data_IF_729565220032
#
_entry.id   IF_729565220032
#
_cell.length_a   1.000
_cell.length_b   1.000
_cell.length_c   1.000
_cell.angle_alpha   90.00
_cell.angle_beta   90.00
_cell.angle_gamma   90.00
#
_symmetry.space_group_name_H-M   'P 1'
#
loop_
_entity.id
_entity.type
_entity.pdbx_description
1 polymer ?
#
# COMPACT_ATOMS: atom_id res chain seq x y z
N UNK A 1 10.80 -8.07 6.66
CA UNK A 1 10.88 -8.07 7.97
C UNK A 1 10.34 -9.19 8.36
N UNK A 2 10.71 -9.74 9.56
CA UNK A 2 9.96 -11.06 10.34
C UNK A 2 9.40 -10.43 11.46
N UNK A 3 8.45 -10.63 11.87
CA UNK A 3 7.76 -10.09 12.84
C UNK A 3 6.43 -11.08 13.96
N UNK A 4 7.01 -11.42 15.20
CA UNK A 4 6.24 -12.28 15.56
C UNK A 4 5.23 -11.48 16.85
N UNK A 5 3.91 -11.84 16.85
CA UNK A 5 3.11 -11.23 18.19
C UNK A 5 2.62 -11.86 19.36
N UNK A 6 1.91 -11.41 20.24
CA UNK A 6 2.06 -11.83 21.45
C UNK A 6 1.57 -13.58 21.70
N UNK A 7 0.53 -13.69 20.45
CA UNK A 7 -0.19 -15.13 20.65
C UNK A 7 1.10 -16.27 19.80
N UNK A 8 2.04 -15.75 19.51
CA UNK A 8 3.15 -16.45 18.90
C UNK A 8 3.42 -16.56 17.49
N UNK A 9 2.11 -15.88 16.51
CA UNK A 9 2.19 -15.68 15.47
C UNK A 9 3.09 -15.18 14.57
N UNK A 10 3.74 -15.68 13.63
CA UNK A 10 4.93 -14.78 12.89
C UNK A 10 4.26 -14.54 11.61
N UNK A 11 5.12 -13.19 11.17
CA UNK A 11 4.64 -12.23 10.10
C UNK A 11 5.67 -12.08 9.10
N UNK A 12 5.47 -12.96 8.11
CA UNK A 12 6.74 -12.26 6.66
C UNK A 12 6.37 -10.76 6.16
N UNK A 13 6.72 -9.22 6.61
CA UNK A 13 6.54 -8.44 6.17
C UNK A 13 7.51 -7.84 4.62
N UNK A 14 7.05 -7.07 4.54
CA UNK A 14 7.99 -6.41 2.85
C UNK A 14 9.21 -5.88 3.42
N UNK A 15 10.32 -5.87 2.74
CA UNK A 15 11.76 -5.41 3.19
C UNK A 15 11.53 -3.54 3.67
N UNK A 16 10.72 -3.02 2.75
CA UNK A 16 10.37 -1.84 2.63
C UNK A 16 8.67 -1.56 2.48
N UNK A 17 7.98 -0.38 2.57
CA UNK A 17 7.11 0.38 2.75
C UNK A 17 6.47 0.05 1.46
N UNK A 18 5.13 -1.00 1.19
CA UNK A 18 4.57 -1.03 0.08
C UNK A 18 3.55 0.24 -0.06
N UNK A 19 4.41 0.81 -1.39
CA UNK A 19 3.29 1.98 -1.60
C UNK A 19 2.53 2.05 -3.06
N UNK A 20 1.44 2.28 -3.63
CA UNK A 20 1.02 2.14 -5.07
C UNK A 20 0.02 3.56 -5.05
N UNK A 21 0.19 4.52 -4.20
CA UNK A 21 -0.54 5.55 -4.64
C UNK A 21 -0.28 6.47 -6.08
N UNK A 22 0.55 6.16 -6.61
CA UNK A 22 1.20 7.16 -7.52
C UNK A 22 0.82 5.80 -9.17
N UNK A 23 0.18 4.95 -9.04
CA UNK A 23 -0.39 3.99 -9.79
C UNK A 23 -1.53 3.82 -9.30
N UNK A 24 -2.43 4.94 -9.25
CA UNK A 24 -3.64 4.77 -8.67
C UNK A 24 -5.24 4.62 -10.09
N UNK A 25 -4.29 6.12 -11.29
CA UNK A 25 -5.32 5.58 -12.55
C UNK A 25 -4.56 4.46 -13.47
N UNK A 26 -3.34 3.84 -13.30
CA UNK A 26 -3.25 2.14 -14.03
C UNK A 26 -4.04 1.62 -13.29
N UNK A 27 -4.09 1.21 -12.29
CA UNK A 27 -4.72 0.14 -11.15
C UNK A 27 -6.23 0.14 -11.54
N UNK A 28 -6.74 1.51 -11.64
CA UNK A 28 -7.95 1.24 -12.22
C UNK A 28 -8.37 1.56 -13.81
N UNK A 29 -7.55 1.97 -14.46
CA UNK A 29 -7.46 1.20 -16.23
C UNK A 29 -7.31 -0.23 -16.36
N UNK A 30 -6.50 -0.85 -15.16
CA UNK A 30 -6.63 -1.88 -15.40
C UNK A 30 -7.74 -2.90 -14.83
N UNK A 31 -8.80 -2.13 -14.60
CA UNK A 31 -10.09 -2.91 -13.93
C UNK A 31 -10.32 -3.49 -12.25
N UNK A 32 -9.23 -3.13 -11.39
CA UNK A 32 -8.81 -3.46 -9.73
C UNK A 32 -10.31 -2.75 -9.45
N UNK A 33 -10.87 -3.85 -8.77
CA UNK A 33 -12.29 -3.53 -8.06
C UNK A 33 -12.93 -3.04 -6.15
N UNK A 34 -11.22 -3.63 -5.99
CA UNK A 34 -10.92 -3.03 -4.22
C UNK A 34 -9.45 -2.89 -4.37
N UNK A 35 -9.08 -1.97 -2.88
CA UNK A 35 -7.17 -2.06 -3.14
C UNK A 35 -7.67 -2.24 -1.15
N UNK A 36 -6.58 -2.76 -0.89
CA UNK A 36 -6.75 -3.09 0.53
C UNK A 36 -5.66 -2.52 1.02
N UNK A 37 -5.84 -2.03 1.83
CA UNK A 37 -4.40 -1.17 2.51
C UNK A 37 -4.13 -1.86 4.41
N UNK A 38 -3.32 -2.42 4.08
CA UNK A 38 -2.24 -2.99 5.35
C UNK A 38 -1.83 -2.20 6.07
N UNK A 39 -2.25 -1.98 7.59
CA UNK A 39 -2.59 -0.65 8.32
C UNK A 39 -1.97 -0.86 10.08
N UNK A 40 -1.90 -2.28 9.83
CA UNK A 40 -1.88 -3.31 11.11
C UNK A 40 -0.65 -2.54 12.30
N UNK A 41 0.41 -1.80 11.66
CA UNK A 41 1.53 -1.37 11.87
C UNK A 41 1.50 -0.04 12.43
N UNK A 42 0.21 0.85 11.90
CA UNK A 42 0.14 2.13 12.23
C UNK A 42 -0.56 2.44 12.99
N UNK A 43 -0.39 3.41 13.55
CA UNK A 43 -1.76 4.30 14.99
C UNK A 43 -2.89 4.50 14.15
N UNK A 44 -3.79 4.71 14.93
CA UNK A 44 -5.21 5.68 13.71
C UNK A 44 -5.27 6.69 13.29
N UNK A 45 -4.22 7.90 13.84
CA UNK A 45 -4.24 9.41 12.72
C UNK A 45 -3.85 8.89 11.69
N UNK A 46 -2.42 8.05 11.57
CA UNK A 46 -1.93 7.68 10.50
C UNK A 46 -2.62 6.92 9.43
N UNK A 47 -3.13 5.42 10.20
CA UNK A 47 -4.55 4.78 9.27
C UNK A 47 -5.49 5.45 8.51
N UNK A 48 -6.10 6.82 9.53
CA UNK A 48 -6.80 7.88 8.67
C UNK A 48 -6.33 8.48 7.57
N UNK A 49 -5.29 9.11 7.77
CA UNK A 49 -4.24 10.19 6.53
C UNK A 49 -4.19 9.28 5.25
N UNK A 50 -3.53 7.71 5.62
CA UNK A 50 -3.47 7.14 4.62
C UNK A 50 -4.66 6.39 4.00
N UNK A 51 -5.52 6.10 4.48
CA UNK A 51 -7.13 5.88 3.93
C UNK A 51 -7.93 6.83 3.03
N UNK A 52 -7.61 8.36 3.95
CA UNK A 52 -8.23 9.59 3.12
C UNK A 52 -7.19 9.53 1.77
N UNK A 53 -5.63 9.28 1.78
CA UNK A 53 -5.09 10.02 0.42
C UNK A 53 -5.45 9.05 -0.56
N UNK A 54 -5.79 7.85 -0.53
CA UNK A 54 -6.07 6.65 -1.26
C UNK A 54 -7.54 7.01 -1.93
N UNK A 55 -8.44 7.13 -0.87
CA UNK A 55 -9.80 8.02 -1.47
C UNK A 55 -9.51 8.49 -2.23
N UNK A 56 -9.07 9.89 -1.80
CA UNK A 56 -8.74 11.25 -2.38
C UNK A 56 -8.33 10.69 -4.12
N UNK A 57 -7.22 10.24 -4.08
CA UNK A 57 -6.71 9.33 -5.24
C UNK A 57 -7.51 8.59 -6.56
N UNK A 58 -8.64 7.55 -5.82
CA UNK A 58 -9.15 6.84 -5.98
C UNK A 58 -10.57 7.70 -7.24
N UNK A 59 -11.01 8.75 -6.35
CA UNK A 59 -11.96 9.31 -6.33
C UNK A 59 -11.83 10.30 -7.50
N UNK A 60 -10.64 10.72 -7.45
CA UNK A 60 -10.32 11.78 -8.23
C UNK A 60 -9.23 11.65 -9.73
N UNK A 61 -9.34 10.24 -9.60
CA UNK A 61 -8.37 9.31 -10.48
C UNK A 61 -6.73 10.09 -10.63
N UNK A 62 -6.66 10.65 -9.51
CA UNK A 62 -5.21 11.40 -9.82
C UNK A 62 -4.51 10.38 -9.28
N UNK A 63 -2.47 10.78 -9.22
CA UNK A 63 -1.50 10.01 -8.59
C UNK A 63 -0.84 10.71 -7.50
N UNK A 64 -0.95 10.02 -6.17
CA UNK A 64 -0.35 10.70 -5.23
C UNK A 64 1.19 10.92 -5.61
N UNK A 65 1.79 10.92 -4.25
CA UNK A 65 3.19 10.60 -3.91
C UNK A 65 3.65 9.66 -2.90
N UNK A 66 4.01 8.75 -3.28
CA UNK A 66 4.25 7.45 -2.69
C UNK A 66 6.01 8.13 -1.75
N UNK A 67 6.16 7.83 -0.54
CA UNK A 67 7.73 8.50 -0.16
C UNK A 67 8.81 8.02 -0.59
N UNK A 68 10.19 8.04 -0.47
CA UNK A 68 10.70 7.78 -1.06
C UNK A 68 11.72 6.42 -0.88
N UNK A 69 11.21 6.14 0.41
CA UNK A 69 11.92 4.97 1.09
C UNK A 69 10.76 3.88 0.59
N UNK A 70 10.19 3.55 0.02
CA UNK A 70 8.54 3.13 -0.67
C UNK A 70 9.12 2.07 -1.70
N UNK A 71 8.56 1.39 -1.65
CA UNK A 71 8.53 -0.14 -2.75
C UNK A 71 7.11 0.29 -3.84
N UNK A 72 6.95 -0.70 -4.84
CA UNK A 72 6.24 -0.88 -5.85
C UNK A 72 6.17 -2.79 -5.38
N UNK A 73 6.90 -3.33 -4.50
CA UNK A 73 7.54 -5.04 -5.06
C UNK A 73 7.75 -4.92 -6.10
N UNK A 74 7.88 -6.18 -6.67
CA UNK A 74 7.71 -6.87 -8.21
C UNK A 74 6.76 -6.30 -9.03
N UNK A 75 5.71 -5.98 -8.67
CA UNK A 75 4.27 -5.60 -9.59
C UNK A 75 4.38 -5.08 -11.03
N UNK A 76 5.71 -4.43 -10.94
CA UNK A 76 5.88 -3.63 -12.02
C UNK A 76 7.46 -4.32 -12.61
N UNK A 77 8.32 -4.98 -12.16
CA UNK A 77 9.19 -5.95 -12.63
C UNK A 77 8.94 -7.05 -13.57
N UNK A 78 8.55 -7.48 -13.49
CA UNK A 78 7.83 -9.15 -13.74
C UNK A 78 8.58 -10.01 -12.91
N UNK A 79 8.01 -11.14 -12.73
CA UNK A 79 8.41 -12.40 -12.10
C UNK A 79 8.83 -13.25 -13.62
N UNK A 80 9.84 -13.52 -14.07
CA UNK A 80 10.22 -14.73 -15.11
C UNK A 80 9.71 -15.73 -14.93
#
# INVERSE_FOLDING_TARGET
QVKTDGDGRTYIMNSRELCMLDHIPELIEAGVSCLRIEAKMYNRKTTGKLTELYRKAIDNRTNGHCGSESTSGHYFKGVL
#
